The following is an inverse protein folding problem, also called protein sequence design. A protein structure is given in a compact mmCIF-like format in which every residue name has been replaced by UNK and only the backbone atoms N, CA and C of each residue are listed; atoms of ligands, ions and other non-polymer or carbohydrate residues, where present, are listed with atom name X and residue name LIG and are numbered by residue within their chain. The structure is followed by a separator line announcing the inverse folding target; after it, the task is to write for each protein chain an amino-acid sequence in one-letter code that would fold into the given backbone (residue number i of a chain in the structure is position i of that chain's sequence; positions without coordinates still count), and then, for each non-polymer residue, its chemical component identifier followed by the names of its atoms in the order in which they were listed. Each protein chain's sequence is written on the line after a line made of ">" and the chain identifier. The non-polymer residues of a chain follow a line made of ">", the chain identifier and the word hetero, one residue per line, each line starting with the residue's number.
data_IF_388153714888
#
_entry.id   IF_388153714888
#
_cell.length_a   1.000
_cell.length_b   1.000
_cell.length_c   1.000
_cell.angle_alpha   90.00
_cell.angle_beta   90.00
_cell.angle_gamma   90.00
#
_symmetry.space_group_name_H-M   'P 1'
#
loop_
_entity.id
_entity.type
_entity.pdbx_description
1 polymer ?
#
# COMPACT_ATOMS: atom_id res chain seq x y z
N UNK A 1 6.57 11.63 17.59
CA UNK A 1 4.75 11.78 17.96
C UNK A 1 5.20 12.24 16.34
N UNK A 2 4.12 11.10 15.14
CA UNK A 2 3.84 11.94 13.75
C UNK A 2 2.61 12.74 13.59
N UNK A 3 2.86 13.77 12.87
CA UNK A 3 1.15 14.44 12.17
C UNK A 3 -0.15 13.34 12.47
N UNK A 4 -0.14 12.22 12.36
CA UNK A 4 -1.44 11.57 12.15
C UNK A 4 -1.52 11.27 13.82
N UNK A 5 -0.84 11.12 14.87
CA UNK A 5 -1.47 11.24 16.39
C UNK A 5 -1.57 11.88 17.27
N UNK A 6 -1.36 13.21 15.89
CA UNK A 6 -1.98 14.65 16.48
C UNK A 6 -3.86 14.73 16.41
N UNK A 7 -4.38 15.48 17.29
CA UNK A 7 -6.03 15.65 17.57
C UNK A 7 -6.53 16.22 15.68
N UNK A 8 -5.30 16.97 15.05
CA UNK A 8 -5.58 17.18 14.35
C UNK A 8 -5.59 16.28 12.84
N UNK A 9 -4.75 15.55 12.86
CA UNK A 9 -4.86 14.20 12.39
C UNK A 9 -5.62 13.25 12.69
N UNK A 10 -6.10 13.18 13.71
CA UNK A 10 -7.43 12.02 13.93
C UNK A 10 -8.32 12.32 13.47
N UNK A 11 -8.53 14.20 13.32
CA UNK A 11 -9.88 14.49 12.79
C UNK A 11 -9.82 14.77 11.56
N UNK A 12 -8.85 14.57 10.74
CA UNK A 12 -8.82 14.58 9.52
C UNK A 12 -8.71 13.33 8.65
N UNK A 13 -8.93 12.04 9.42
CA UNK A 13 -8.82 10.61 9.32
C UNK A 13 -10.37 9.92 9.24
N UNK A 14 -11.23 11.13 10.44
CA UNK A 14 -12.38 10.40 10.65
C UNK A 14 -13.30 11.19 9.13
N UNK A 15 -12.82 12.44 8.90
CA UNK A 15 -13.52 12.75 7.91
C UNK A 15 -13.43 12.50 6.72
N UNK A 16 -12.63 11.74 6.06
CA UNK A 16 -11.77 10.84 5.21
C UNK A 16 -12.42 9.75 4.89
N UNK A 17 -13.14 9.40 6.43
CA UNK A 17 -14.01 7.96 6.03
C UNK A 17 -15.43 8.39 5.62
N UNK A 18 -15.95 9.45 5.76
CA UNK A 18 -16.84 9.96 5.49
C UNK A 18 -17.70 10.43 3.69
N UNK A 19 -16.26 11.55 4.23
CA UNK A 19 -15.74 11.96 2.55
C UNK A 19 -14.69 11.42 1.90
N UNK A 20 -15.26 10.89 1.10
CA UNK A 20 -13.96 10.46 -0.53
C UNK A 20 -13.25 11.59 -1.12
N UNK A 21 -13.46 12.29 -1.39
CA UNK A 21 -13.39 13.61 -2.33
C UNK A 21 -12.00 14.20 -2.04
N UNK A 22 -11.26 14.22 -1.09
CA UNK A 22 -10.18 14.30 -0.81
C UNK A 22 -8.70 13.37 -1.37
N UNK A 23 -9.36 11.84 -1.34
CA UNK A 23 -8.96 11.08 -1.86
C UNK A 23 -8.91 10.58 -3.36
N UNK A 24 -10.17 10.83 -3.90
CA UNK A 24 -10.93 10.77 -5.14
C UNK A 24 -9.77 11.94 -6.05
N UNK A 25 -9.22 13.10 -5.12
CA UNK A 25 -8.60 14.20 -5.91
C UNK A 25 -7.27 13.89 -6.08
N UNK A 26 -6.48 13.39 -4.86
CA UNK A 26 -5.34 12.67 -4.65
C UNK A 26 -5.34 11.58 -5.66
N UNK A 27 -5.70 10.78 -5.78
CA UNK A 27 -5.92 10.21 -6.79
C UNK A 27 -6.01 10.60 -8.36
N UNK A 28 -6.82 11.23 -8.39
CA UNK A 28 -6.81 12.09 -9.80
C UNK A 28 -5.53 12.47 -10.31
N UNK A 29 -4.67 13.33 -9.16
CA UNK A 29 -3.16 13.62 -9.12
C UNK A 29 -2.11 12.82 -9.77
N UNK A 30 -2.59 11.75 -8.89
CA UNK A 30 -1.19 10.32 -8.98
C UNK A 30 -1.86 10.00 -10.51
N UNK A 31 -2.83 9.49 -10.85
CA UNK A 31 -3.15 8.97 -12.17
C UNK A 31 -2.53 9.97 -13.15
N UNK A 32 -2.87 11.20 -13.48
CA UNK A 32 -1.78 12.18 -13.85
C UNK A 32 -0.33 11.57 -14.48
N UNK A 33 0.12 12.19 -12.95
CA UNK A 33 1.64 11.58 -13.05
C UNK A 33 1.92 10.31 -13.57
N UNK A 34 1.29 9.44 -13.14
CA UNK A 34 1.62 7.59 -14.16
C UNK A 34 0.96 8.06 -15.28
N UNK A 35 0.74 8.32 -15.75
CA UNK A 35 0.54 8.86 -17.13
C UNK A 35 1.21 9.19 -17.67
N UNK A 36 2.17 10.26 -17.40
CA UNK A 36 3.59 10.79 -18.22
C UNK A 36 4.44 9.84 -17.96
N UNK A 37 4.35 8.54 -17.26
CA UNK A 37 5.18 8.11 -17.31
C UNK A 37 7.08 8.14 -16.35
N UNK A 38 7.95 7.38 -16.34
CA UNK A 38 8.92 7.38 -15.64
C UNK A 38 8.83 7.78 -14.10
N UNK A 39 7.76 7.05 -13.68
CA UNK A 39 7.97 7.23 -11.81
C UNK A 39 7.22 6.13 -11.37
N UNK A 40 7.86 6.37 -9.96
CA UNK A 40 7.63 4.62 -8.98
C UNK A 40 6.80 5.04 -8.35
N UNK A 41 5.61 4.63 -7.69
CA UNK A 41 4.58 4.95 -6.98
C UNK A 41 4.13 3.92 -5.89
N UNK A 42 4.24 4.55 -5.11
CA UNK A 42 3.53 3.58 -3.86
C UNK A 42 2.17 4.56 -3.36
N UNK A 43 1.01 3.43 -3.58
CA UNK A 43 0.04 3.85 -3.26
C UNK A 43 -0.99 2.46 -3.16
N UNK A 44 -1.81 2.81 -2.08
CA UNK A 44 -3.36 1.60 -1.71
C UNK A 44 -3.98 2.14 -2.95
N UNK A 45 -4.62 2.68 -3.74
CA UNK A 45 -5.70 2.82 -4.66
C UNK A 45 -5.35 2.41 -6.08
N UNK A 46 -3.81 2.91 -6.52
CA UNK A 46 -3.63 3.18 -7.75
C UNK A 46 -3.45 1.93 -8.79
N UNK A 47 -2.75 0.33 -8.06
CA UNK A 47 -2.99 -0.63 -8.81
C UNK A 47 -4.52 -0.87 -9.73
N UNK A 48 -5.54 -0.68 -8.63
CA UNK A 48 -7.04 -1.07 -9.08
C UNK A 48 -7.66 -0.12 -9.88
N UNK A 49 -7.35 1.27 -9.97
CA UNK A 49 -7.26 2.43 -10.83
C UNK A 49 -7.11 2.84 -11.71
N UNK A 50 -5.53 2.33 -12.13
CA UNK A 50 -4.89 2.67 -12.89
C UNK A 50 -5.00 1.53 -14.24
N UNK A 51 -4.88 2.42 -15.26
CA UNK A 51 -4.95 1.17 -16.64
C UNK A 51 -3.07 1.11 -17.36
N UNK A 52 -2.71 1.82 -16.83
CA UNK A 52 -1.09 1.51 -16.95
C UNK A 52 -0.23 1.38 -16.09
N UNK A 53 1.10 0.90 -15.98
CA UNK A 53 2.15 0.75 -15.53
C UNK A 53 2.49 -0.96 -14.96
N UNK A 54 3.31 -1.40 -14.35
CA UNK A 54 3.63 -2.40 -13.75
C UNK A 54 2.93 -2.72 -12.06
N UNK A 55 2.03 -3.41 -12.36
CA UNK A 55 1.72 -3.47 -10.37
C UNK A 55 2.40 -4.48 -9.68
N UNK A 56 3.21 -4.03 -8.96
CA UNK A 56 3.49 -5.35 -7.90
C UNK A 56 2.62 -5.17 -6.62
N UNK A 57 2.82 -6.23 -5.83
CA UNK A 57 1.91 -6.62 -4.60
C UNK A 57 3.19 -7.16 -4.16
N UNK A 58 3.20 -6.53 -2.91
CA UNK A 58 4.44 -6.49 -1.69
C UNK A 58 3.54 -7.57 -0.29
N UNK A 59 4.00 -9.07 -0.67
CA UNK A 59 3.11 -9.46 0.46
C UNK A 59 4.10 -9.99 1.27
N UNK A 60 3.42 -9.81 2.60
CA UNK A 60 4.14 -10.49 3.65
C UNK A 60 3.37 -11.19 5.10
N UNK A 61 3.62 -11.85 5.88
CA UNK A 61 3.30 -12.58 7.15
C UNK A 61 2.56 -11.06 8.19
N UNK A 62 1.98 -11.38 8.82
CA UNK A 62 1.57 -10.55 9.90
C UNK A 62 2.43 -10.65 10.84
N UNK A 63 3.31 -11.57 11.27
CA UNK A 63 4.51 -12.21 11.84
C UNK A 63 5.55 -11.21 11.14
N UNK A 64 6.07 -11.14 10.11
CA UNK A 64 7.21 -10.51 9.84
C UNK A 64 6.76 -8.83 9.45
N UNK A 65 5.98 -8.33 9.23
CA UNK A 65 5.45 -7.33 9.36
C UNK A 65 5.57 -6.48 10.47
N UNK A 66 4.81 -7.18 11.80
CA UNK A 66 5.61 -6.98 13.09
C UNK A 66 6.34 -6.80 13.36
N UNK A 67 7.32 -7.82 13.17
CA UNK A 67 9.40 -7.91 13.50
C UNK A 67 9.60 -6.47 12.45
N UNK A 68 9.29 -6.24 11.45
CA UNK A 68 9.88 -5.00 10.74
C UNK A 68 9.37 -3.78 11.51
N UNK A 69 7.69 -3.80 11.62
CA UNK A 69 7.16 -2.35 12.24
C UNK A 69 8.05 -2.30 13.61
N UNK A 70 8.07 -3.46 14.66
CA UNK A 70 8.89 -3.17 16.08
C UNK A 70 10.12 -3.11 15.89
N UNK A 71 10.80 -3.47 14.63
CA UNK A 71 12.59 -2.59 15.08
C UNK A 71 11.88 -1.15 14.80
N UNK A 72 11.21 -0.64 13.56
CA UNK A 72 12.14 0.36 12.13
C UNK A 72 11.13 1.53 13.86
N UNK A 73 10.13 1.24 14.67
CA UNK A 73 9.88 2.16 15.35
C UNK A 73 9.61 1.70 16.92
N UNK A 74 10.60 1.50 17.34
CA UNK A 74 11.21 0.79 18.13
C UNK A 74 10.14 0.58 19.43
N UNK A 75 9.34 -0.08 19.10
CA UNK A 75 8.02 -0.24 20.02
C UNK A 75 7.94 -2.03 20.23
N UNK A 76 6.83 -2.67 20.70
CA UNK A 76 6.71 -3.87 21.19
C UNK A 76 6.24 -4.93 20.22
N UNK A 77 6.66 -5.62 19.75
CA UNK A 77 6.09 -6.81 18.64
C UNK A 77 4.28 -6.70 19.48
N UNK A 78 3.99 -6.66 20.30
CA UNK A 78 2.09 -6.95 20.78
C UNK A 78 1.37 -6.04 20.32
N UNK A 79 2.16 -4.23 20.75
CA UNK A 79 1.88 -3.26 20.22
C UNK A 79 1.23 -3.41 18.60
N UNK A 80 2.53 -3.91 17.57
CA UNK A 80 3.11 -3.35 16.25
C UNK A 80 1.52 -4.28 15.93
N UNK A 81 1.68 -5.68 16.40
CA UNK A 81 0.79 -6.37 16.01
C UNK A 81 -0.87 -6.22 15.92
N UNK A 82 -1.00 -5.17 17.24
CA UNK A 82 -2.56 -4.38 17.06
C UNK A 82 -2.72 -3.99 16.14
N UNK A 83 -1.63 -2.85 15.91
CA UNK A 83 -1.75 -1.49 15.29
C UNK A 83 -1.76 -2.06 13.72
N UNK A 84 -0.92 -3.28 13.17
CA UNK A 84 -1.49 -3.96 11.91
C UNK A 84 -2.79 -4.44 11.26
N UNK A 85 -3.55 -4.70 12.73
CA UNK A 85 -4.34 -5.79 12.45
C UNK A 85 -5.57 -4.71 12.73
N UNK A 86 -5.47 -3.67 13.37
CA UNK A 86 -6.52 -2.74 13.30
C UNK A 86 -6.20 -1.89 11.80
N UNK A 87 -5.17 -1.33 11.67
CA UNK A 87 -5.13 -0.74 10.21
C UNK A 87 -5.44 -1.79 8.70
N UNK A 88 -5.03 -2.60 8.76
CA UNK A 88 -5.33 -3.91 7.65
C UNK A 88 -7.35 -4.01 7.64
N UNK A 89 -7.75 -4.06 8.90
CA UNK A 89 -9.22 -4.26 8.82
C UNK A 89 -9.81 -2.42 8.30
N UNK A 90 -9.44 -1.50 9.04
CA UNK A 90 -9.73 0.05 8.57
C UNK A 90 -9.66 0.12 7.23
N UNK A 91 -8.61 0.00 6.58
CA UNK A 91 -8.02 0.19 4.88
C UNK A 91 -8.89 -0.97 4.03
N UNK A 92 -9.43 -2.09 4.41
CA UNK A 92 -9.78 -3.03 3.71
C UNK A 92 -11.28 -2.30 3.89
N UNK A 93 -12.35 -2.08 4.91
CA UNK A 93 -13.23 -1.60 4.91
C UNK A 93 -13.85 -0.24 3.91
N UNK A 94 -12.69 0.95 4.49
CA UNK A 94 -12.35 1.91 3.69
C UNK A 94 -12.32 2.17 2.26
N UNK A 95 -11.42 1.00 1.87
CA UNK A 95 -11.51 0.90 0.06
C UNK A 95 -12.75 0.13 -0.53
N UNK A 96 -13.34 -0.78 0.19
CA UNK A 96 -14.54 -1.61 -0.55
C UNK A 96 -15.66 -0.61 0.18
N UNK A 97 -15.75 0.49 0.60
CA UNK A 97 -16.73 1.54 0.95
C UNK A 97 -16.29 1.98 0.03
N UNK A 98 -14.94 2.76 -0.42
CA UNK A 98 -15.20 4.57 -1.37
C UNK A 98 -15.24 3.80 -2.79
N UNK A 99 -14.21 2.88 -2.88
CA UNK A 99 -13.98 2.23 -4.25
C UNK A 99 -14.28 0.92 -4.87
N UNK A 100 -15.20 0.08 -3.85
CA UNK A 100 -15.32 -1.50 -4.42
C UNK A 100 -13.93 -2.27 -4.27
N UNK A 101 -13.31 -2.07 -3.95
CA UNK A 101 -11.98 -2.62 -3.79
C UNK A 101 -11.62 -3.80 -2.67
N UNK A 102 -11.54 -4.69 -2.43
CA UNK A 102 -11.41 -5.87 -1.93
C UNK A 102 -9.77 -5.98 -1.36
N UNK A 103 -9.11 -4.92 -0.62
CA UNK A 103 -7.77 -4.57 -0.34
C UNK A 103 -7.46 -5.81 0.47
N UNK A 104 -5.90 -5.93 -0.06
CA UNK A 104 -5.16 -7.17 0.45
C UNK A 104 -5.85 -8.83 -0.09
N UNK A 105 -7.15 -9.00 -0.74
CA UNK A 105 -7.57 -9.80 -1.14
C UNK A 105 -7.33 -9.66 -2.47
N UNK A 106 -8.26 -9.05 -3.06
CA UNK A 106 -8.12 -8.79 -4.91
C UNK A 106 -6.93 -8.60 -5.43
N UNK A 107 -6.11 -9.75 -6.03
CA UNK A 107 -4.85 -9.57 -6.38
C UNK A 107 -4.97 -9.29 -8.09
N UNK A 108 -6.02 -9.47 -8.30
CA UNK A 108 -6.30 -9.69 -10.19
C UNK A 108 -5.86 -8.24 -10.92
N UNK A 109 -5.50 -7.56 -10.50
CA UNK A 109 -4.97 -5.94 -10.61
C UNK A 109 -3.59 -6.12 -10.89
N UNK A 110 -2.41 -7.02 -10.35
CA UNK A 110 -0.98 -6.71 -9.82
C UNK A 110 -0.33 -7.91 -11.24
N UNK A 111 0.77 -7.62 -11.89
CA UNK A 111 1.07 -8.39 -12.40
C UNK A 111 2.20 -9.50 -12.03
N UNK A 112 2.75 -9.01 -10.82
CA UNK A 112 3.34 -9.29 -9.95
C UNK A 112 3.05 -9.49 -8.53
N UNK A 113 3.10 -10.51 -7.90
CA UNK A 113 2.78 -10.78 -6.44
C UNK A 113 3.95 -11.41 -5.94
N UNK A 114 4.67 -10.47 -4.78
CA UNK A 114 5.90 -11.52 -4.26
C UNK A 114 5.61 -11.61 -2.77
N UNK A 115 6.15 -12.69 -2.19
CA UNK A 115 6.10 -12.75 -0.88
C UNK A 115 7.67 -12.36 -0.20
N UNK A 116 7.36 -11.45 0.58
CA UNK A 116 8.93 -10.91 0.79
C UNK A 116 9.59 -11.32 2.36
N UNK A 117 8.73 -12.14 2.80
CA UNK A 117 8.40 -12.71 4.45
C UNK A 117 10.73 -13.10 4.42
N UNK A 118 10.89 -13.95 3.54
CA UNK A 118 12.44 -14.06 3.45
C UNK A 118 13.23 -13.25 2.42
N UNK A 119 12.66 -11.98 2.04
CA UNK A 119 13.56 -11.27 1.05
C UNK A 119 14.07 -9.96 1.84
N UNK A 120 15.63 -9.54 1.35
CA UNK A 120 15.73 -8.68 2.24
C UNK A 120 15.05 -8.01 0.81
N UNK A 121 15.32 -5.89 1.28
CA UNK A 121 15.10 -4.82 0.06
C UNK A 121 15.14 -5.02 -1.06
N UNK A 122 16.75 -5.38 -1.13
CA UNK A 122 17.49 -5.33 -2.47
C UNK A 122 17.24 -6.69 -3.63
N UNK A 123 16.46 -7.85 -2.65
CA UNK A 123 16.72 -9.34 -3.41
C UNK A 123 14.78 -8.84 -4.04
N UNK A 124 14.09 -7.81 -3.24
CA UNK A 124 12.77 -7.83 -3.94
C UNK A 124 13.00 -7.25 -4.80
N UNK A 125 13.85 -5.93 -5.20
CA UNK A 125 14.01 -4.85 -6.12
C UNK A 125 14.35 -5.60 -7.73
N UNK A 126 15.45 -6.51 -7.33
CA UNK A 126 16.15 -7.45 -8.14
C UNK A 126 15.14 -7.93 -8.74
N UNK A 127 14.54 -9.14 -8.21
CA UNK A 127 13.32 -9.89 -8.58
C UNK A 127 12.49 -9.04 -9.30
N UNK A 128 11.87 -7.91 -8.88
CA UNK A 128 10.59 -7.24 -9.45
C UNK A 128 12.13 -6.89 -10.80
N UNK A 129 12.99 -6.00 -11.16
CA UNK A 129 13.47 -5.76 -12.11
C UNK A 129 13.85 -6.73 -12.98
N UNK A 130 13.74 -8.14 -12.97
CA UNK A 130 13.99 -9.45 -13.55
C UNK A 130 12.59 -9.43 -13.93
N UNK A 131 11.55 -9.38 -13.27
CA UNK A 131 9.92 -9.94 -14.08
C UNK A 131 10.10 -8.64 -15.11
N UNK A 132 10.06 -7.50 -14.51
CA UNK A 132 10.12 -6.16 -15.80
C UNK A 132 10.82 -6.37 -16.91
N UNK A 133 12.15 -6.59 -17.17
CA UNK A 133 12.68 -7.32 -18.32
C UNK A 133 11.92 -8.75 -19.09
N UNK A 134 11.58 -9.65 -18.24
CA UNK A 134 10.92 -10.37 -18.87
C UNK A 134 9.53 -10.60 -19.92
N UNK A 135 8.79 -8.88 -19.25
CA UNK A 135 7.79 -8.46 -19.92
C UNK A 135 7.81 -7.72 -20.69
N UNK A 136 9.15 -7.61 -21.22
CA UNK A 136 9.35 -6.62 -22.14
C UNK A 136 9.52 -4.75 -21.63
N UNK A 137 9.09 -4.88 -20.04
CA UNK A 137 8.98 -3.52 -19.87
C UNK A 137 9.83 -2.13 -19.35
N UNK A 138 10.83 -3.27 -19.66
CA UNK A 138 12.17 -2.49 -18.94
C UNK A 138 13.07 -2.74 -20.00
#
# INVERSE_FOLDING_TARGET
>A
ETWWDTDEGISFLREREVNPEFDKEADRRLLQKIKQGNVIVTSYTAPWISKVGFKVWLDGSLEKRTERMAKRDNISLEECRAKIIVRDKENYELYKRHYGIEFGTDKKPFDMVINTDNLTARQVADAILEKMKETGIW
#
